data_IF_722307638827
#
_entry.id   IF_722307638827
#
_cell.length_a   1.000
_cell.length_b   1.000
_cell.length_c   1.000
_cell.angle_alpha   90.00
_cell.angle_beta   90.00
_cell.angle_gamma   90.00
#
_symmetry.space_group_name_H-M   'P 1'
#
loop_
_entity.id
_entity.type
_entity.pdbx_description
1 polymer ?
#
# COMPACT_ATOMS: atom_id res chain seq x y z
N UNK A 1 12.09 -50.37 -11.88
CA UNK A 1 13.31 -50.52 -11.66
C UNK A 1 13.68 -50.28 -9.79
N UNK A 2 14.34 -49.24 -9.08
CA UNK A 2 14.56 -48.82 -8.00
C UNK A 2 13.91 -49.06 -6.73
N UNK A 3 11.57 -49.27 -7.38
CA UNK A 3 10.96 -49.63 -6.46
C UNK A 3 10.49 -50.95 -6.52
N UNK A 4 10.71 -51.41 -7.45
CA UNK A 4 10.92 -53.05 -7.49
C UNK A 4 11.84 -54.00 -6.67
N UNK A 5 12.65 -53.60 -7.01
CA UNK A 5 14.16 -53.94 -6.23
C UNK A 5 13.84 -53.76 -5.01
N UNK A 6 13.52 -52.80 -3.94
CA UNK A 6 13.18 -52.29 -3.05
C UNK A 6 11.55 -53.10 -2.79
N UNK A 7 10.52 -52.95 -3.24
CA UNK A 7 9.73 -54.04 -3.00
C UNK A 7 10.01 -55.46 -2.46
N UNK A 8 10.94 -56.29 -4.02
CA UNK A 8 11.24 -57.83 -3.54
C UNK A 8 12.57 -57.74 -2.28
N UNK A 9 13.14 -56.65 -2.11
CA UNK A 9 14.61 -56.85 -1.19
C UNK A 9 13.71 -56.82 0.22
N UNK A 10 12.82 -55.90 0.88
CA UNK A 10 11.74 -55.87 1.81
C UNK A 10 10.72 -56.95 2.00
N UNK A 11 10.24 -57.68 0.94
CA UNK A 11 8.92 -58.81 0.91
C UNK A 11 7.94 -58.26 0.84
N UNK A 12 7.78 -56.95 0.31
CA UNK A 12 6.37 -55.98 0.36
C UNK A 12 5.55 -55.87 -1.19
N UNK A 13 4.61 -55.47 -1.01
CA UNK A 13 3.93 -55.82 -2.64
C UNK A 13 4.39 -54.01 -3.10
N UNK A 14 4.88 -54.43 -4.43
CA UNK A 14 5.43 -53.22 -4.94
C UNK A 14 4.49 -51.39 -4.64
N UNK A 15 2.88 -52.16 -4.80
CA UNK A 15 2.27 -50.88 -4.59
C UNK A 15 2.53 -50.12 -3.26
N UNK A 16 2.89 -50.92 -2.04
CA UNK A 16 2.81 -50.93 -0.85
C UNK A 16 3.91 -49.65 -0.50
N UNK A 17 5.34 -50.11 -1.46
CA UNK A 17 6.43 -48.99 -1.56
C UNK A 17 5.63 -47.67 -2.35
N UNK A 18 5.29 -48.13 -3.36
CA UNK A 18 4.59 -46.73 -4.16
C UNK A 18 3.37 -45.76 -2.71
N UNK A 19 3.16 -46.19 -1.85
CA UNK A 19 2.18 -45.73 -1.38
C UNK A 19 2.87 -44.93 -0.30
N UNK A 20 4.03 -45.51 0.26
CA UNK A 20 5.16 -44.93 1.25
C UNK A 20 5.81 -43.89 1.14
N UNK A 21 6.50 -44.11 -0.71
CA UNK A 21 6.75 -42.88 -1.27
C UNK A 21 5.94 -41.45 -1.46
N UNK A 22 4.70 -42.04 -1.96
CA UNK A 22 3.68 -40.73 -1.70
C UNK A 22 3.17 -39.96 -0.08
N UNK A 23 3.29 -40.80 0.57
CA UNK A 23 2.75 -40.15 2.22
C UNK A 23 4.31 -39.59 2.37
N UNK A 24 5.47 -40.06 2.38
CA UNK A 24 6.88 -39.89 2.47
C UNK A 24 6.75 -38.17 1.89
N UNK A 25 6.28 -38.36 0.78
CA UNK A 25 6.20 -36.97 -0.08
C UNK A 25 5.17 -35.92 0.79
N UNK A 26 3.90 -36.54 0.59
CA UNK A 26 2.77 -35.13 1.37
C UNK A 26 3.12 -35.14 2.96
N UNK A 27 4.04 -36.08 3.96
CA UNK A 27 4.45 -35.82 4.98
C UNK A 27 5.55 -34.67 4.87
N UNK A 28 6.20 -34.30 3.89
CA UNK A 28 7.21 -33.61 3.78
C UNK A 28 6.69 -32.17 3.12
N UNK A 29 5.73 -32.19 1.91
CA UNK A 29 4.64 -30.97 1.48
C UNK A 29 4.16 -30.31 2.87
N UNK A 30 3.56 -31.32 3.95
CA UNK A 30 2.71 -30.78 5.19
C UNK A 30 3.61 -29.91 5.85
N UNK A 31 4.73 -30.50 6.28
CA UNK A 31 6.03 -29.84 6.77
C UNK A 31 6.20 -29.07 6.51
N UNK A 32 6.55 -28.36 5.12
CA UNK A 32 6.98 -27.51 4.42
C UNK A 32 5.97 -26.33 4.74
N UNK A 33 4.72 -26.54 4.56
CA UNK A 33 3.48 -25.28 4.09
C UNK A 33 3.71 -25.24 5.85
N UNK A 34 3.65 -26.22 6.34
CA UNK A 34 3.55 -25.80 8.07
C UNK A 34 4.52 -24.71 8.32
N UNK A 35 5.86 -24.95 8.13
CA UNK A 35 6.83 -24.01 8.72
C UNK A 35 6.94 -22.85 7.82
N UNK A 36 6.73 -22.58 6.35
CA UNK A 36 5.85 -21.22 5.91
C UNK A 36 4.61 -20.31 6.32
N UNK A 37 3.75 -21.01 6.64
CA UNK A 37 2.48 -20.45 7.37
C UNK A 37 3.00 -19.42 9.24
N UNK A 38 3.90 -21.03 9.50
CA UNK A 38 4.44 -19.91 11.05
C UNK A 38 5.31 -18.92 10.55
N UNK A 39 6.25 -19.31 9.70
CA UNK A 39 7.54 -17.75 9.18
C UNK A 39 6.62 -16.52 8.77
N UNK A 40 5.08 -16.66 8.13
CA UNK A 40 4.37 -16.13 7.46
C UNK A 40 3.70 -14.99 8.69
N UNK A 41 3.33 -15.85 9.59
CA UNK A 41 2.16 -15.24 10.62
C UNK A 41 3.55 -14.24 12.20
N UNK A 42 4.51 -15.17 11.56
CA UNK A 42 5.71 -14.25 13.03
C UNK A 42 6.06 -13.05 12.47
N UNK A 43 6.15 -12.75 10.93
CA UNK A 43 6.67 -11.72 10.06
C UNK A 43 5.31 -10.96 9.88
N UNK A 44 3.81 -11.58 10.01
CA UNK A 44 2.96 -10.48 10.09
C UNK A 44 2.70 -9.59 11.31
N UNK A 45 3.07 -10.25 12.42
CA UNK A 45 3.31 -10.37 13.83
C UNK A 45 4.16 -8.92 13.75
N UNK A 46 5.02 -8.94 13.62
CA UNK A 46 6.12 -7.92 13.14
C UNK A 46 6.20 -6.80 12.79
N UNK A 47 5.22 -7.12 11.23
CA UNK A 47 5.11 -5.60 10.32
C UNK A 47 4.06 -4.84 11.36
N UNK A 48 3.11 -5.68 11.60
CA UNK A 48 2.06 -5.51 12.50
C UNK A 48 2.45 -3.97 13.51
N UNK A 49 3.35 -4.84 14.44
CA UNK A 49 3.68 -3.81 15.62
C UNK A 49 4.16 -2.65 15.33
N UNK A 50 5.61 -2.89 14.17
CA UNK A 50 6.17 -1.91 13.20
C UNK A 50 5.18 -0.94 13.27
N UNK A 51 4.57 -0.84 11.88
CA UNK A 51 3.06 -0.01 11.61
C UNK A 51 2.43 0.58 12.49
N UNK A 52 2.15 -0.23 13.79
CA UNK A 52 1.78 0.42 14.91
C UNK A 52 2.42 1.68 15.67
N UNK A 53 3.63 1.49 15.93
CA UNK A 53 5.15 2.27 16.17
C UNK A 53 5.11 3.27 15.48
N UNK A 54 5.15 3.30 13.98
CA UNK A 54 5.38 4.66 13.33
C UNK A 54 4.12 5.49 13.50
N UNK A 55 2.86 4.57 13.39
CA UNK A 55 1.53 5.45 13.44
C UNK A 55 1.75 6.30 14.75
N UNK A 56 1.69 5.53 15.90
CA UNK A 56 1.82 6.20 16.90
C UNK A 56 2.81 7.60 16.82
N UNK A 57 4.38 7.22 16.24
CA UNK A 57 5.43 8.15 15.89
C UNK A 57 4.50 9.55 14.99
N UNK A 58 3.99 9.23 14.17
CA UNK A 58 3.19 10.04 13.42
C UNK A 58 2.43 10.97 13.57
N UNK A 59 1.76 9.92 15.18
CA UNK A 59 0.64 10.91 15.12
C UNK A 59 1.09 12.16 17.16
N UNK A 60 2.03 11.37 17.60
CA UNK A 60 3.05 12.03 18.43
C UNK A 60 3.78 13.24 17.54
N UNK A 61 4.25 13.45 16.54
CA UNK A 61 4.94 14.30 15.79
C UNK A 61 3.79 15.51 15.15
N UNK A 62 2.60 14.93 14.77
CA UNK A 62 1.35 15.74 14.52
C UNK A 62 0.95 16.92 15.46
N UNK A 63 1.17 16.24 17.04
CA UNK A 63 0.72 16.77 17.72
C UNK A 63 1.41 17.64 18.57
N UNK A 64 2.83 17.63 18.31
CA UNK A 64 4.23 18.78 18.46
C UNK A 64 3.79 19.65 17.30
N UNK A 65 3.39 19.45 15.99
CA UNK A 65 3.14 20.23 15.16
C UNK A 65 1.77 21.77 14.90
N UNK A 66 0.93 21.89 16.20
CA UNK A 66 -0.22 22.26 16.53
C UNK A 66 -0.02 23.65 16.77
N UNK A 67 1.10 24.18 16.75
CA UNK A 67 1.76 25.64 16.43
C UNK A 67 1.28 26.34 15.27
N UNK A 68 0.55 27.14 15.31
CA UNK A 68 0.87 27.79 13.48
C UNK A 68 1.90 27.94 13.05
N UNK A 69 1.91 27.70 12.24
CA UNK A 69 3.29 28.00 11.31
C UNK A 69 3.55 29.54 11.67
N UNK A 70 4.78 29.85 12.21
CA UNK A 70 4.44 30.95 12.30
C UNK A 70 5.86 32.02 11.96
N UNK A 71 5.84 33.03 10.88
CA UNK A 71 6.77 33.35 9.89
C UNK A 71 7.68 34.10 10.71
N UNK A 72 8.74 34.18 11.07
CA UNK A 72 9.42 35.75 11.17
C UNK A 72 9.35 36.78 10.51
N UNK A 73 9.00 37.59 10.24
CA UNK A 73 9.22 39.21 9.19
C UNK A 73 10.06 39.22 9.24
N UNK A 74 11.21 39.22 8.51
CA UNK A 74 12.21 40.45 8.50
C UNK A 74 12.37 41.56 8.40
N UNK A 75 11.49 42.65 8.86
CA UNK A 75 11.15 43.74 9.42
C UNK A 75 10.95 44.46 10.17
N UNK A 76 10.32 43.29 10.55
CA UNK A 76 9.02 43.89 12.44
C UNK A 76 9.70 43.18 13.49
N UNK A 77 10.85 41.59 12.99
CA UNK A 77 10.88 40.74 14.10
C UNK A 77 9.96 40.18 14.73
N UNK A 78 8.59 40.49 14.28
CA UNK A 78 7.00 39.83 15.18
C UNK A 78 6.90 38.54 14.37
N UNK A 79 6.37 37.80 15.67
CA UNK A 79 6.13 36.31 14.85
C UNK A 79 4.51 36.72 14.84
N UNK A 80 4.25 36.25 13.47
CA UNK A 80 2.82 36.84 12.40
C UNK A 80 2.14 35.05 11.85
N UNK A 81 1.14 34.19 12.57
CA UNK A 81 0.76 33.17 11.96
C UNK A 81 0.58 33.32 10.29
N UNK A 82 1.04 32.26 9.81
CA UNK A 82 1.52 32.10 8.27
C UNK A 82 -0.24 32.08 7.52
N UNK A 83 -1.18 31.41 8.48
CA UNK A 83 -2.61 31.59 8.02
C UNK A 83 -2.93 33.18 7.35
N UNK A 84 -1.89 34.10 7.66
CA UNK A 84 -2.13 35.56 7.22
C UNK A 84 -1.65 36.09 6.09
N UNK A 85 -0.46 35.24 5.14
CA UNK A 85 0.72 34.79 3.87
C UNK A 85 0.31 33.93 2.91
N UNK A 86 -0.24 34.53 2.15
CA UNK A 86 -0.77 34.10 0.65
C UNK A 86 0.56 34.02 0.00
N UNK A 87 1.37 32.62 -0.74
CA UNK A 87 2.20 32.38 -1.81
C UNK A 87 1.51 32.27 -3.16
N UNK A 88 2.22 33.25 -4.11
CA UNK A 88 2.19 33.09 -5.26
C UNK A 88 2.59 32.35 -6.26
N UNK A 89 2.08 31.23 -6.87
CA UNK A 89 2.45 29.75 -7.69
C UNK A 89 3.17 30.49 -8.80
N UNK A 90 3.13 31.56 -9.39
CA UNK A 90 4.07 32.31 -10.59
C UNK A 90 5.03 33.27 -10.17
N UNK A 91 5.80 33.66 -8.69
CA UNK A 91 7.23 34.21 -9.05
C UNK A 91 6.84 33.27 -7.26
N UNK A 92 6.84 32.47 -6.82
CA UNK A 92 6.98 31.77 -5.24
C UNK A 92 7.08 33.19 -4.66
N UNK A 93 6.66 33.65 -4.09
CA UNK A 93 6.72 35.58 -3.16
C UNK A 93 5.43 35.06 -2.86
N UNK A 94 6.13 35.10 -1.12
CA UNK A 94 5.11 35.00 0.25
C UNK A 94 4.47 36.62 0.77
N UNK A 95 3.30 36.86 0.83
CA UNK A 95 3.03 38.01 1.06
C UNK A 95 1.74 37.99 1.72
N UNK A 96 1.34 39.01 2.78
CA UNK A 96 -0.12 39.35 3.28
C UNK A 96 -0.75 39.07 2.69
N UNK A 97 -2.02 38.88 3.08
CA UNK A 97 -3.39 38.81 2.71
C UNK A 97 -3.74 40.40 3.31
N UNK A 98 -3.62 41.28 2.48
CA UNK A 98 -4.44 42.88 2.56
C UNK A 98 -5.95 42.52 2.17
N UNK A 99 -6.70 42.54 3.15
CA UNK A 99 -8.52 42.87 2.89
C UNK A 99 -8.50 44.25 2.30
N UNK A 100 -8.31 43.57 0.89
CA UNK A 100 -8.93 44.76 -0.13
C UNK A 100 -10.30 44.43 -0.59
N UNK A 101 -11.44 44.76 -0.04
CA UNK A 101 -12.58 44.73 -0.67
C UNK A 101 -13.05 45.33 -1.84
N UNK A 102 -13.52 44.93 -2.64
CA UNK A 102 -14.47 45.37 -3.74
C UNK A 102 -13.85 45.21 -5.38
N UNK A 103 -14.14 44.67 -5.71
CA UNK A 103 -14.64 44.58 -7.33
C UNK A 103 -14.21 44.21 -8.28
N UNK A 104 -13.54 42.98 -9.08
CA UNK A 104 -14.54 43.02 -10.10
C UNK A 104 -15.20 41.78 -10.88
N UNK A 105 -16.71 41.60 -10.82
CA UNK A 105 -17.46 40.73 -11.61
C UNK A 105 -16.75 40.53 -12.96
N UNK A 106 -16.64 39.22 -13.62
CA UNK A 106 -16.41 38.72 -14.61
C UNK A 106 -17.17 37.41 -14.85
N UNK A 107 -18.59 37.39 -15.19
CA UNK A 107 -19.27 36.11 -15.58
C UNK A 107 -19.15 35.63 -17.12
N UNK A 108 -18.51 34.89 -17.10
CA UNK A 108 -19.07 33.97 -18.38
C UNK A 108 -19.42 32.56 -17.93
N UNK A 109 -20.70 32.10 -18.29
CA UNK A 109 -21.57 31.05 -17.91
C UNK A 109 -21.05 30.21 -19.28
N UNK A 110 -22.01 29.00 -19.38
CA UNK A 110 -22.09 27.89 -20.08
C UNK A 110 -21.04 27.20 -20.77
N UNK A 111 -20.72 25.76 -20.75
CA UNK A 111 -22.03 24.90 -21.10
C UNK A 111 -21.77 23.73 -20.28
N UNK A 112 -23.06 23.03 -19.91
CA UNK A 112 -23.11 21.53 -19.82
C UNK A 112 -22.35 20.61 -20.67
N UNK A 113 -21.93 18.95 -19.97
CA UNK A 113 -22.68 18.24 -20.29
C UNK A 113 -22.20 16.73 -19.79
N UNK A 114 -23.06 16.24 -18.82
CA UNK A 114 -22.90 14.75 -18.16
C UNK A 114 -23.32 13.98 -19.33
N UNK A 115 -22.78 12.89 -19.41
CA UNK A 115 -23.03 11.57 -19.98
C UNK A 115 -21.80 10.24 -19.94
N UNK A 116 -21.51 9.57 -19.50
CA UNK A 116 -22.43 8.28 -18.64
C UNK A 116 -22.78 7.45 -20.56
N UNK A 117 -21.89 6.52 -20.87
CA UNK A 117 -22.08 5.72 -22.39
C UNK A 117 -21.48 4.58 -21.47
N UNK A 118 -21.54 3.15 -21.69
CA UNK A 118 -21.17 1.81 -21.63
C UNK A 118 -20.33 1.39 -22.68
N UNK A 119 -19.35 0.32 -22.01
CA UNK A 119 -19.29 -1.14 -22.96
C UNK A 119 -18.65 -0.58 -24.52
N UNK A 120 -17.05 -1.21 -24.35
CA UNK A 120 -16.95 -1.84 -25.28
C UNK A 120 -16.38 -3.34 -24.90
N UNK A 121 -16.70 -4.70 -25.22
CA UNK A 121 -15.80 -5.75 -24.51
C UNK A 121 -14.85 -5.66 -25.95
N UNK A 122 -13.40 -6.27 -25.49
CA UNK A 122 -13.33 -7.68 -26.54
C UNK A 122 -12.96 -8.73 -25.87
N UNK A 123 -13.61 -10.08 -26.29
CA UNK A 123 -12.96 -11.04 -25.99
C UNK A 123 -12.14 -11.65 -26.31
N UNK A 124 -11.56 -12.64 -26.26
CA UNK A 124 -10.49 -13.73 -26.44
C UNK A 124 -9.96 -14.01 -28.01
N UNK A 125 -9.07 -14.86 -28.29
CA UNK A 125 -8.56 -15.61 -29.31
C UNK A 125 -7.79 -16.67 -28.57
N UNK A 126 -8.24 -17.91 -28.99
CA UNK A 126 -7.63 -19.12 -28.50
C UNK A 126 -6.56 -19.82 -29.73
N UNK A 127 -5.36 -20.49 -28.97
CA UNK A 127 -5.27 -21.76 -29.51
C UNK A 127 -4.11 -22.25 -28.48
N UNK A 128 -4.37 -23.43 -28.39
CA UNK A 128 -4.06 -25.06 -28.88
C UNK A 128 -3.10 -25.74 -29.51
N UNK A 129 -2.08 -25.84 -28.30
CA UNK A 129 -1.02 -27.08 -28.91
C UNK A 129 -0.42 -27.52 -27.48
#
# INVERSE_FOLDING_TARGET
RQKEALASQLKLRPRQVEVWFQNRRARSKLKQTEMEFQYLKRWFEFLTKQNQELQSEVEELRALQVGPPTVISPHSREPLPASTLTTCPRCERVSPISSRGAGLINTTTSTNNTSTTSAHQSRPSSAAA
#
